data_IF_570727533664
#
_entry.id   IF_570727533664
#
_cell.length_a   1.000
_cell.length_b   1.000
_cell.length_c   1.000
_cell.angle_alpha   90.00
_cell.angle_beta   90.00
_cell.angle_gamma   90.00
#
_symmetry.space_group_name_H-M   'P 1'
#
loop_
_entity.id
_entity.type
_entity.pdbx_description
1 polymer ?
#
# COMPACT_ATOMS: atom_id res chain seq x y z
N UNK A 1 -45.23 -16.03 -39.98
CA UNK A 1 -46.89 -15.56 -39.76
C UNK A 1 -47.23 -15.55 -38.14
N UNK A 2 -45.95 -15.40 -37.50
CA UNK A 2 -45.87 -14.74 -35.96
C UNK A 2 -45.24 -13.92 -35.67
N UNK A 3 -44.50 -13.08 -36.10
CA UNK A 3 -43.57 -12.25 -35.91
C UNK A 3 -43.98 -10.79 -36.26
N UNK A 4 -44.79 -10.91 -37.42
CA UNK A 4 -45.87 -9.39 -37.57
C UNK A 4 -46.31 -8.77 -36.37
N UNK A 5 -47.26 -9.80 -35.40
CA UNK A 5 -48.01 -9.60 -33.86
C UNK A 5 -47.17 -8.77 -33.05
N UNK A 6 -46.15 -9.46 -32.89
CA UNK A 6 -45.34 -8.99 -31.88
C UNK A 6 -44.43 -7.57 -31.80
N UNK A 7 -44.74 -6.80 -33.42
CA UNK A 7 -43.84 -5.69 -33.38
C UNK A 7 -45.02 -4.79 -32.91
N UNK A 8 -46.14 -4.79 -33.78
CA UNK A 8 -47.61 -3.88 -33.60
C UNK A 8 -47.83 -3.45 -32.34
N UNK A 9 -47.45 -4.84 -31.03
CA UNK A 9 -47.82 -4.81 -29.82
C UNK A 9 -46.66 -4.20 -29.33
N UNK A 10 -45.35 -3.58 -29.66
CA UNK A 10 -44.22 -3.19 -28.82
C UNK A 10 -44.75 -1.75 -29.27
N UNK A 11 -44.58 -1.47 -30.10
CA UNK A 11 -45.02 0.17 -30.55
C UNK A 11 -45.99 0.72 -29.83
N UNK A 12 -47.44 -0.24 -29.62
CA UNK A 12 -48.82 0.54 -28.79
C UNK A 12 -48.33 0.42 -27.74
N UNK A 13 -47.32 -0.43 -27.05
CA UNK A 13 -46.71 -0.33 -25.42
C UNK A 13 -45.77 1.30 -25.14
N UNK A 14 -44.91 1.33 -26.38
CA UNK A 14 -43.95 2.25 -26.35
C UNK A 14 -44.67 3.89 -26.18
N UNK A 15 -46.00 4.26 -27.26
CA UNK A 15 -46.44 5.13 -27.13
C UNK A 15 -47.75 5.54 -26.15
N UNK A 16 -48.27 4.61 -25.29
CA UNK A 16 -48.50 4.70 -23.93
C UNK A 16 -47.98 4.88 -22.87
N UNK A 17 -46.67 4.88 -22.85
CA UNK A 17 -45.89 5.54 -21.32
C UNK A 17 -45.03 6.82 -22.26
N UNK A 18 -45.36 7.42 -23.20
CA UNK A 18 -44.58 8.48 -23.67
C UNK A 18 -45.62 9.74 -23.29
N UNK A 19 -46.86 9.25 -22.49
CA UNK A 19 -48.06 10.55 -21.99
C UNK A 19 -47.58 10.58 -20.34
N UNK A 20 -47.16 9.66 -20.02
CA UNK A 20 -47.29 9.72 -18.16
C UNK A 20 -46.56 10.34 -17.72
N UNK A 21 -44.88 10.07 -18.55
CA UNK A 21 -43.74 11.00 -17.67
C UNK A 21 -43.55 12.55 -18.38
N UNK A 22 -44.87 13.21 -18.53
CA UNK A 22 -44.45 14.63 -18.76
C UNK A 22 -44.53 15.41 -17.13
N UNK A 23 -44.13 14.52 -16.31
CA UNK A 23 -44.26 15.77 -14.74
C UNK A 23 -42.98 15.59 -14.29
N UNK A 24 -42.04 15.16 -14.96
CA UNK A 24 -40.44 15.21 -14.18
C UNK A 24 -39.38 16.32 -14.37
N UNK A 25 -39.99 17.32 -13.68
CA UNK A 25 -38.90 18.74 -14.25
C UNK A 25 -37.86 18.29 -14.41
N UNK A 26 -36.87 18.80 -15.51
CA UNK A 26 -35.48 18.71 -16.00
C UNK A 26 -34.37 18.73 -14.65
N UNK A 27 -34.88 19.84 -13.71
CA UNK A 27 -34.12 19.78 -12.35
C UNK A 27 -33.50 17.92 -12.13
N UNK A 28 -34.92 17.16 -12.23
CA UNK A 28 -34.72 15.93 -11.43
C UNK A 28 -34.35 14.63 -11.88
N UNK A 29 -34.12 14.62 -13.06
CA UNK A 29 -33.61 13.92 -14.07
C UNK A 29 -31.65 14.78 -14.20
N UNK A 30 -31.65 16.35 -14.00
CA UNK A 30 -30.33 16.43 -14.13
C UNK A 30 -29.68 15.88 -12.33
N UNK A 31 -30.45 15.92 -11.11
CA UNK A 31 -30.13 15.86 -10.37
C UNK A 31 -29.93 14.31 -10.17
N UNK A 32 -30.76 13.26 -10.68
CA UNK A 32 -30.37 11.60 -10.74
C UNK A 32 -29.08 11.29 -11.64
N UNK A 33 -28.26 12.07 -12.83
CA UNK A 33 -27.07 12.06 -13.57
C UNK A 33 -26.30 12.71 -13.15
N UNK A 34 -26.55 13.37 -11.86
CA UNK A 34 -25.29 14.54 -11.29
C UNK A 34 -25.26 13.26 -9.48
N UNK A 35 -26.19 12.65 -9.14
CA UNK A 35 -25.97 11.56 -8.53
C UNK A 35 -25.31 10.54 -9.09
N UNK A 36 -25.61 9.72 -10.54
CA UNK A 36 -24.44 9.04 -10.65
C UNK A 36 -23.02 9.60 -11.58
N UNK A 37 -23.10 10.96 -11.23
CA UNK A 37 -21.44 11.01 -11.85
C UNK A 37 -21.00 11.42 -10.07
N UNK A 38 -20.63 10.56 -9.34
CA UNK A 38 -19.95 11.19 -8.00
C UNK A 38 -18.72 10.15 -8.95
N UNK A 39 -17.66 11.27 -9.47
CA UNK A 39 -16.57 10.83 -9.43
C UNK A 39 -16.17 10.05 -8.44
N UNK A 40 -14.71 9.24 -8.80
CA UNK A 40 -13.46 9.08 -8.94
C UNK A 40 -12.63 7.36 -9.57
N UNK A 41 -12.36 8.29 -10.55
CA UNK A 41 -11.53 6.54 -11.39
C UNK A 41 -10.05 6.94 -9.92
N UNK A 42 -10.67 5.97 -8.94
CA UNK A 42 -9.44 5.78 -7.77
C UNK A 42 -8.58 5.29 -8.92
N UNK A 43 -7.35 6.02 -8.77
CA UNK A 43 -5.87 5.30 -9.02
C UNK A 43 -5.59 4.64 -7.24
N UNK A 44 -5.99 3.09 -7.06
CA UNK A 44 -5.90 2.30 -6.93
C UNK A 44 -4.70 2.30 -6.51
N UNK A 45 -3.94 3.09 -6.02
CA UNK A 45 -2.48 3.27 -5.24
C UNK A 45 -2.43 2.56 -3.91
N UNK A 46 -2.87 0.89 -3.69
CA UNK A 46 -2.67 0.43 -2.80
C UNK A 46 -1.11 -0.03 -2.32
N UNK A 47 -0.31 0.54 -2.68
CA UNK A 47 1.10 -0.25 -2.45
C UNK A 47 1.64 1.72 -3.48
N UNK A 48 2.68 2.20 -2.29
CA UNK A 48 3.61 3.11 -2.93
C UNK A 48 5.21 3.28 -2.35
N UNK A 49 6.17 3.92 -3.05
CA UNK A 49 7.56 3.79 -2.41
C UNK A 49 7.91 5.34 -2.78
N UNK A 50 8.36 5.53 -1.62
CA UNK A 50 9.19 6.95 -1.91
C UNK A 50 10.45 6.73 -2.52
N UNK A 51 11.78 7.66 -2.20
CA UNK A 51 13.16 7.29 -2.10
C UNK A 51 13.81 6.66 -0.81
N UNK A 52 15.29 6.07 -1.42
CA UNK A 52 15.56 4.62 -0.82
C UNK A 52 16.78 6.31 -0.51
N UNK A 53 17.92 5.81 0.97
CA UNK A 53 18.37 6.88 1.33
C UNK A 53 19.64 5.66 2.04
N UNK A 54 20.97 6.25 1.99
CA UNK A 54 21.99 5.63 1.98
C UNK A 54 22.91 5.69 0.78
N UNK A 55 23.67 4.63 0.88
CA UNK A 55 25.04 4.17 0.01
C UNK A 55 24.52 3.37 -1.66
N UNK A 56 25.04 3.59 -2.61
CA UNK A 56 24.94 3.04 -3.68
C UNK A 56 25.48 1.45 -4.14
N UNK A 57 26.04 1.10 -2.95
CA UNK A 57 26.78 -0.12 -2.96
C UNK A 57 25.61 -1.05 -2.25
N UNK A 58 25.89 -2.38 -2.96
CA UNK A 58 25.07 -3.75 -2.08
C UNK A 58 24.50 -4.33 -2.81
N UNK A 59 24.22 -5.26 -2.74
CA UNK A 59 23.06 -6.66 -3.33
C UNK A 59 21.58 -5.52 -3.21
N UNK A 60 20.92 -5.07 -4.23
CA UNK A 60 19.43 -4.75 -4.30
C UNK A 60 18.54 -5.78 -3.73
N UNK A 61 17.71 -4.99 -3.15
CA UNK A 61 16.40 -6.39 -2.87
C UNK A 61 15.32 -4.78 -3.00
N UNK A 62 13.86 -5.71 -3.07
CA UNK A 62 12.48 -5.05 -3.29
C UNK A 62 11.56 -5.61 -2.56
N UNK A 63 11.00 -5.66 -1.07
CA UNK A 63 9.85 -6.23 -1.05
C UNK A 63 8.78 -6.40 -1.94
N UNK A 64 8.50 -5.26 -2.62
CA UNK A 64 6.63 -4.85 -3.08
C UNK A 64 6.50 -6.06 -4.01
N UNK A 65 7.34 -6.82 -3.96
CA UNK A 65 6.44 -8.52 -4.86
C UNK A 65 6.94 -9.10 -4.25
N UNK A 66 6.49 -9.56 -2.49
CA UNK A 66 5.99 -10.40 -2.06
C UNK A 66 5.09 -9.70 -0.95
N UNK A 67 5.01 -8.72 -1.09
CA UNK A 67 3.78 -7.70 0.00
C UNK A 67 2.14 -7.02 -0.68
N UNK A 68 1.87 -6.58 -0.08
CA UNK A 68 0.39 -6.22 -0.49
C UNK A 68 -0.74 -5.34 0.30
N UNK A 69 -1.66 -4.57 -0.13
CA UNK A 69 -2.15 -3.89 0.84
C UNK A 69 -2.79 -5.25 1.58
N UNK A 70 -3.62 -4.66 3.11
CA UNK A 70 -4.03 -5.28 3.56
C UNK A 70 -3.74 -6.93 4.12
N UNK A 71 -2.14 -6.69 4.58
CA UNK A 71 -1.70 -7.54 5.16
C UNK A 71 -1.55 -7.08 6.85
N UNK A 72 -1.25 -8.14 7.18
CA UNK A 72 -0.46 -7.63 9.09
C UNK A 72 0.73 -7.80 9.13
N UNK A 73 1.28 -6.93 9.64
CA UNK A 73 2.71 -6.95 9.97
C UNK A 73 2.96 -7.15 11.39
N UNK A 74 3.46 -8.45 11.76
CA UNK A 74 3.85 -8.44 13.23
C UNK A 74 4.63 -7.96 14.41
N UNK A 75 5.84 -7.54 13.34
CA UNK A 75 6.87 -7.22 14.05
C UNK A 75 8.08 -6.43 13.08
N UNK A 76 8.69 -5.58 13.84
CA UNK A 76 9.79 -4.94 13.07
C UNK A 76 11.05 -5.19 13.72
N UNK A 77 11.54 -5.69 13.37
CA UNK A 77 13.42 -6.01 13.85
C UNK A 77 14.76 -4.71 13.38
N UNK A 78 14.83 -4.76 14.48
CA UNK A 78 16.73 -4.00 13.67
C UNK A 78 17.76 -4.80 14.44
N UNK A 79 18.50 -5.27 13.05
CA UNK A 79 19.99 -5.26 13.54
C UNK A 79 20.95 -4.15 13.77
N UNK A 80 21.78 -4.08 15.20
CA UNK A 80 22.36 -2.69 14.92
C UNK A 80 23.80 -2.54 16.01
N UNK A 81 24.74 -1.77 15.34
CA UNK A 81 25.89 -1.67 16.65
C UNK A 81 26.01 0.11 16.52
N UNK A 82 27.08 0.09 16.28
CA UNK A 82 27.89 1.40 16.08
C UNK A 82 27.08 1.82 14.96
N UNK A 83 26.62 1.27 13.86
CA UNK A 83 25.17 1.35 12.18
C UNK A 83 24.64 0.76 12.11
N UNK A 84 23.66 0.58 11.71
CA UNK A 84 22.63 -0.36 10.64
C UNK A 84 22.94 -1.54 10.24
N UNK A 85 23.01 -2.45 11.10
CA UNK A 85 23.36 -3.62 10.30
C UNK A 85 22.30 -4.68 9.16
N UNK A 86 21.01 -4.32 9.79
CA UNK A 86 19.93 -4.99 9.02
C UNK A 86 18.59 -4.62 10.04
N UNK A 87 17.66 -4.56 9.02
CA UNK A 87 16.17 -4.77 9.25
C UNK A 87 15.33 -6.07 8.68
N UNK A 88 14.63 -6.32 9.36
CA UNK A 88 12.78 -6.83 9.23
C UNK A 88 12.06 -6.79 9.26
N UNK A 89 11.14 -7.39 8.88
CA UNK A 89 9.81 -7.03 9.12
C UNK A 89 9.11 -8.60 8.74
N UNK A 90 8.68 -8.97 9.88
CA UNK A 90 7.25 -10.20 10.08
C UNK A 90 5.83 -9.94 9.20
N UNK A 91 5.40 -10.40 8.17
CA UNK A 91 4.11 -10.22 7.56
C UNK A 91 3.36 -11.27 7.53
N UNK A 92 2.17 -11.42 7.26
CA UNK A 92 1.17 -12.57 6.51
C UNK A 92 0.13 -11.41 5.98
N UNK A 93 0.61 -11.70 4.57
CA UNK A 93 -0.47 -11.45 3.26
C UNK A 93 -1.96 -11.59 3.60
N UNK A 94 -2.89 -11.30 2.68
CA UNK A 94 -4.16 -11.30 2.71
C UNK A 94 -4.91 -12.43 2.27
N UNK A 95 -3.85 -12.88 1.55
CA UNK A 95 -4.14 -14.48 1.40
C UNK A 95 -3.26 -15.64 2.76
N UNK A 96 -3.01 -15.15 3.39
CA UNK A 96 -2.43 -15.74 4.47
C UNK A 96 -0.97 -16.57 4.38
N UNK A 97 -0.54 -15.94 3.40
CA UNK A 97 0.95 -16.49 3.28
C UNK A 97 1.93 -14.96 4.23
N UNK A 98 2.66 -16.31 5.30
CA UNK A 98 3.71 -15.41 6.40
C UNK A 98 4.82 -15.18 5.75
N UNK A 99 5.74 -14.14 5.32
CA UNK A 99 6.84 -14.32 5.29
C UNK A 99 7.58 -13.38 6.28
N UNK A 100 9.10 -13.72 6.50
CA UNK A 100 10.01 -13.02 7.59
C UNK A 100 11.04 -12.33 6.05
N UNK A 101 11.26 -11.19 6.32
CA UNK A 101 11.37 -10.12 4.78
C UNK A 101 12.60 -9.81 6.07
N UNK A 102 13.94 -9.86 5.75
CA UNK A 102 14.97 -9.18 6.35
C UNK A 102 16.57 -8.68 5.52
N UNK A 103 16.90 -7.97 5.15
CA UNK A 103 17.90 -7.13 4.90
C UNK A 103 19.09 -6.54 5.37
N UNK A 104 20.38 -7.07 5.16
CA UNK A 104 21.67 -6.88 6.16
C UNK A 104 22.29 -8.01 6.19
N UNK A 105 23.19 -7.44 7.13
CA UNK A 105 24.42 -8.72 7.64
C UNK A 105 24.15 -9.04 8.69
N UNK A 106 24.52 -10.14 9.63
CA UNK A 106 24.14 -11.23 10.67
C UNK A 106 24.79 -10.10 11.62
N UNK A 107 25.70 -9.07 11.63
CA UNK A 107 26.34 -8.22 12.85
C UNK A 107 25.45 -7.78 13.53
N UNK A 108 26.05 -6.86 14.56
CA UNK A 108 25.29 -6.24 15.40
C UNK A 108 24.24 -6.69 16.28
N UNK A 109 23.59 -6.21 17.58
CA UNK A 109 22.67 -6.60 18.13
C UNK A 109 21.29 -6.79 17.75
N UNK A 110 20.07 -7.57 18.14
CA UNK A 110 18.91 -7.40 17.44
C UNK A 110 18.25 -7.13 18.04
N UNK A 111 17.19 -6.62 17.74
CA UNK A 111 16.04 -5.71 18.85
C UNK A 111 14.55 -6.20 17.78
N UNK A 112 13.56 -6.34 18.58
CA UNK A 112 12.26 -6.90 17.66
C UNK A 112 11.15 -5.88 18.42
N UNK A 113 10.67 -5.43 17.61
CA UNK A 113 9.38 -4.54 18.62
C UNK A 113 8.28 -5.39 17.92
N UNK A 114 7.48 -5.96 18.66
CA UNK A 114 6.38 -6.82 18.06
C UNK A 114 5.35 -5.59 18.41
N UNK A 115 4.32 -5.81 17.29
CA UNK A 115 3.13 -4.93 17.07
C UNK A 115 1.89 -5.50 17.63
N UNK A 116 1.08 -4.93 18.42
CA UNK A 116 -0.06 -4.94 18.99
C UNK A 116 -1.41 -4.93 17.46
N UNK A 117 -2.20 -5.91 18.56
CA UNK A 117 -3.38 -6.27 17.35
C UNK A 117 -4.11 -4.45 17.09
N UNK A 118 -4.08 -4.38 15.34
CA UNK A 118 -4.11 -3.23 14.65
C UNK A 118 -3.06 -1.72 15.06
N UNK A 119 -2.21 -2.65 15.91
CA UNK A 119 -1.13 -1.41 15.83
C UNK A 119 -0.28 -1.64 14.38
N UNK A 120 0.01 -0.31 13.55
CA UNK A 120 0.98 -0.52 12.54
C UNK A 120 2.31 0.57 12.51
N UNK A 121 3.07 0.72 11.61
CA UNK A 121 4.41 1.27 11.67
C UNK A 121 3.38 3.03 10.62
N UNK A 122 3.71 3.89 11.24
CA UNK A 122 3.83 5.03 10.80
C UNK A 122 4.59 6.33 10.50
N UNK A 123 5.89 5.45 10.73
CA UNK A 123 6.69 6.78 10.12
C UNK A 123 8.50 5.98 10.34
N UNK A 124 9.54 6.21 9.26
CA UNK A 124 10.73 5.60 9.48
C UNK A 124 11.16 7.00 9.25
N UNK A 125 12.51 6.93 10.30
CA UNK A 125 13.22 7.83 10.61
C UNK A 125 14.93 7.47 10.15
N UNK A 126 15.34 8.00 9.08
CA UNK A 126 16.39 7.41 8.69
C UNK A 126 17.81 8.61 8.69
N UNK A 127 18.87 8.17 9.37
CA UNK A 127 19.81 8.73 9.38
C UNK A 127 21.16 8.11 8.26
N UNK A 128 21.97 8.52 7.51
CA UNK A 128 23.26 8.46 6.32
C UNK A 128 24.41 9.04 7.64
N UNK A 129 25.27 8.41 7.25
CA UNK A 129 26.71 8.70 7.48
C UNK A 129 27.84 8.17 6.62
N UNK A 130 28.67 9.22 6.39
CA UNK A 130 29.93 8.94 5.99
C UNK A 130 30.71 7.91 6.67
N UNK A 131 31.75 6.37 5.26
CA UNK A 131 31.97 5.10 5.34
C UNK A 131 33.19 5.04 4.79
N UNK A 132 34.46 5.19 4.55
CA UNK A 132 35.17 4.56 3.98
C UNK A 132 35.25 5.37 2.11
N UNK A 133 34.67 6.26 1.92
CA UNK A 133 34.49 7.13 0.82
C UNK A 133 32.89 6.95 0.53
N UNK A 134 32.09 6.07 0.95
CA UNK A 134 31.05 5.64 0.62
C UNK A 134 29.70 5.96 1.79
N UNK A 135 28.52 6.39 1.72
CA UNK A 135 27.41 6.63 2.46
C UNK A 135 26.75 5.31 3.11
N UNK A 136 26.32 5.57 4.50
CA UNK A 136 25.28 4.01 4.63
C UNK A 136 24.74 4.51 6.00
N UNK A 137 23.36 3.35 5.64
CA UNK A 137 22.47 3.79 6.95
C UNK A 137 23.30 3.38 8.06
N UNK A 138 23.38 4.53 8.93
CA UNK A 138 24.06 4.90 10.67
C UNK A 138 23.19 4.63 11.92
N UNK A 139 21.99 5.34 11.29
CA UNK A 139 20.56 5.12 12.55
C UNK A 139 19.36 4.69 11.43
N UNK A 140 18.25 3.94 12.55
CA UNK A 140 17.03 4.26 11.85
C UNK A 140 15.96 4.33 13.08
N UNK A 141 15.01 4.40 13.20
CA UNK A 141 13.92 4.39 14.17
C UNK A 141 12.59 4.37 13.21
N UNK A 142 11.64 3.55 14.16
CA UNK A 142 10.13 3.02 13.23
C UNK A 142 9.50 3.65 14.56
N UNK A 143 8.38 4.32 14.22
CA UNK A 143 7.08 4.68 14.90
C UNK A 143 5.79 4.37 14.66
N UNK A 144 5.16 3.75 15.96
CA UNK A 144 3.78 3.21 15.31
C UNK A 144 2.57 4.16 15.62
N UNK A 145 1.80 3.45 15.29
CA UNK A 145 0.67 4.01 15.25
C UNK A 145 -0.07 4.18 16.87
N UNK A 146 0.53 3.70 18.01
CA UNK A 146 0.19 3.75 19.20
C UNK A 146 1.32 4.80 19.99
N UNK A 147 2.49 5.34 19.16
CA UNK A 147 3.16 5.74 20.06
C UNK A 147 4.43 5.30 20.10
N UNK A 148 4.32 4.03 20.43
CA UNK A 148 5.60 2.73 20.58
C UNK A 148 6.48 3.19 19.34
N UNK A 149 8.10 3.20 19.92
CA UNK A 149 9.06 2.69 18.80
C UNK A 149 10.22 2.10 19.35
N UNK A 150 10.76 1.98 17.73
CA UNK A 150 12.21 1.10 18.18
C UNK A 150 13.21 1.75 17.42
N UNK A 151 14.54 1.56 18.02
CA UNK A 151 15.77 2.34 17.13
C UNK A 151 16.93 1.42 17.20
N UNK A 152 17.88 1.71 16.66
CA UNK A 152 18.86 1.50 16.33
C UNK A 152 20.36 2.08 15.46
N UNK A 153 21.23 1.74 16.17
CA UNK A 153 22.65 2.67 15.79
C UNK A 153 22.72 3.62 16.11
N UNK A 154 23.36 4.85 15.32
CA UNK A 154 24.32 6.23 15.89
C UNK A 154 23.39 7.25 15.44
N UNK A 155 22.58 7.77 15.86
CA UNK A 155 21.88 9.20 15.46
C UNK A 155 22.97 10.07 14.38
N UNK A 156 23.16 10.65 13.12
CA UNK A 156 23.92 11.67 13.08
C UNK A 156 22.98 13.04 12.20
N UNK A 157 23.24 13.82 12.34
CA UNK A 157 22.98 15.26 11.62
C UNK A 157 22.41 15.31 10.38
N UNK A 158 22.12 14.22 9.45
CA UNK A 158 21.75 13.74 8.15
C UNK A 158 20.40 12.77 8.49
N UNK A 159 19.11 13.82 8.46
CA UNK A 159 18.53 12.76 9.12
C UNK A 159 17.31 12.71 8.17
N UNK A 160 16.35 11.65 7.28
CA UNK A 160 15.30 11.64 6.37
C UNK A 160 14.17 11.10 7.15
N UNK A 161 13.08 11.83 7.20
CA UNK A 161 11.36 11.55 7.99
C UNK A 161 10.66 11.42 6.68
N UNK A 162 10.22 9.97 7.21
CA UNK A 162 9.36 9.24 6.17
C UNK A 162 8.17 8.96 7.24
N UNK A 163 6.83 10.26 6.88
CA UNK A 163 5.94 9.57 7.25
C UNK A 163 4.70 8.83 6.26
N UNK A 164 4.15 8.00 6.28
CA UNK A 164 3.28 7.66 5.48
C UNK A 164 1.91 8.24 5.68
N UNK A 165 1.11 8.09 4.35
CA UNK A 165 -0.19 8.79 3.90
C UNK A 165 -0.93 8.27 5.17
N UNK A 166 -2.20 8.43 5.20
CA UNK A 166 -3.47 8.44 6.05
C UNK A 166 -3.70 7.23 5.08
N UNK A 167 -4.00 6.09 6.25
CA UNK A 167 -4.74 4.42 5.59
C UNK A 167 -3.75 3.84 5.00
N UNK A 168 -2.45 3.62 5.20
CA UNK A 168 -1.09 3.22 5.13
C UNK A 168 -0.54 2.29 5.99
N UNK A 169 0.62 2.03 6.24
CA UNK A 169 1.09 1.17 7.05
C UNK A 169 2.55 0.91 6.27
N UNK A 170 3.68 0.75 6.78
CA UNK A 170 4.79 0.31 6.87
C UNK A 170 4.55 -1.46 6.24
N UNK A 171 4.54 -2.15 5.27
CA UNK A 171 4.54 -3.19 4.39
C UNK A 171 5.99 -3.84 3.93
N UNK A 172 7.57 -2.92 3.84
CA UNK A 172 8.19 -3.84 3.76
C UNK A 172 9.43 -2.70 3.06
N UNK A 173 10.36 -3.29 2.49
CA UNK A 173 11.71 -2.47 2.20
C UNK A 173 12.17 -2.58 0.97
N UNK A 174 12.83 -1.42 0.08
CA UNK A 174 13.61 -1.97 -0.78
C UNK A 174 14.94 -0.70 -0.54
N UNK A 175 16.04 -1.29 -1.22
CA UNK A 175 17.38 -0.48 -1.34
C UNK A 175 18.34 -1.39 -1.79
N UNK A 176 19.47 -1.23 -0.68
CA UNK A 176 20.55 -2.32 -1.32
C UNK A 176 20.98 -2.71 -0.03
N UNK A 177 21.88 -3.92 0.14
CA UNK A 177 22.75 -4.33 1.37
C UNK A 177 23.57 -5.51 1.26
N UNK A 178 24.36 -5.35 2.22
CA UNK A 178 25.42 -6.42 2.23
C UNK A 178 25.61 -6.82 3.34
N UNK A 179 26.89 -6.53 4.10
CA UNK A 179 27.46 -7.04 5.71
C UNK A 179 26.61 -5.77 7.09
N UNK A 180 26.38 -4.46 5.90
CA UNK A 180 25.42 -3.77 6.82
C UNK A 180 24.46 -3.50 5.98
N UNK A 181 23.33 -2.47 6.25
CA UNK A 181 22.43 -1.88 5.22
C UNK A 181 22.92 -0.87 4.62
N UNK A 182 22.97 -0.99 3.48
CA UNK A 182 23.84 0.33 2.69
C UNK A 182 22.99 1.54 2.61
N UNK A 183 21.46 0.80 1.47
CA UNK A 183 20.45 1.71 1.91
C UNK A 183 18.95 1.55 1.77
N UNK A 184 18.17 2.40 2.30
CA UNK A 184 17.01 1.64 2.59
C UNK A 184 15.54 2.90 2.34
N UNK A 185 14.30 2.57 1.87
CA UNK A 185 13.70 3.32 1.88
C UNK A 185 11.83 2.10 1.83
N UNK A 186 11.18 2.41 2.73
CA UNK A 186 9.98 1.85 2.72
C UNK A 186 9.02 1.53 1.79
N UNK A 187 8.37 0.38 1.71
CA UNK A 187 7.09 0.42 0.90
C UNK A 187 6.14 0.68 1.60
N UNK A 188 5.49 1.44 1.70
CA UNK A 188 4.17 1.84 2.05
C UNK A 188 3.18 1.07 1.60
N UNK A 189 2.15 -0.26 2.37
CA UNK A 189 0.52 -0.70 1.54
C UNK A 189 0.02 -0.28 2.38
N UNK A 190 -1.36 -0.08 1.93
CA UNK A 190 -2.72 0.06 2.22
C UNK A 190 -2.84 -0.63 3.11
N UNK A 191 -3.74 -0.18 4.24
CA UNK A 191 -3.93 -0.97 5.57
C UNK A 191 -4.98 -1.59 5.63
N UNK A 192 -6.15 -1.16 4.42
CA UNK A 192 -7.39 -1.84 4.02
C UNK A 192 -7.79 -1.76 2.67
N UNK A 193 -7.79 -2.86 1.48
CA UNK A 193 -7.60 -3.21 0.57
C UNK A 193 -8.95 -2.40 -0.19
N UNK A 194 -8.73 -1.51 -1.15
CA UNK A 194 -9.88 -1.24 -2.07
C UNK A 194 -10.84 -2.41 -2.04
N UNK A 195 -11.84 -2.22 -2.05
CA UNK A 195 -13.14 -3.14 -2.48
C UNK A 195 -12.71 -3.51 -4.08
N UNK A 196 -12.26 -4.14 -4.70
CA UNK A 196 -12.35 -5.11 -5.88
C UNK A 196 -14.35 -4.78 -6.01
N UNK A 197 -15.04 -3.35 -7.04
CA UNK A 197 -15.90 -4.20 -7.56
C UNK A 197 -15.99 -5.41 -7.86
N UNK A 198 -17.04 -6.82 -7.56
CA UNK A 198 -16.71 -7.59 -8.40
C UNK A 198 -17.09 -7.07 -9.70
N UNK A 199 -16.39 -7.94 -10.51
CA UNK A 199 -16.05 -7.63 -12.33
C UNK A 199 -16.79 -7.88 -12.56
N UNK A 200 -18.58 -7.20 -13.24
CA UNK A 200 -19.77 -7.99 -13.52
C UNK A 200 -19.53 -8.93 -14.99
N UNK A 201 -19.12 -10.19 -14.32
CA UNK A 201 -19.37 -11.02 -15.49
C UNK A 201 -20.28 -10.51 -16.44
N UNK A 202 -19.58 -10.34 -17.52
CA UNK A 202 -20.91 -10.22 -18.46
C UNK A 202 -21.34 -11.51 -18.78
N UNK A 203 -22.41 -12.16 -18.56
CA UNK A 203 -22.86 -13.37 -18.89
C UNK A 203 -22.47 -13.53 -20.45
N UNK A 204 -21.53 -14.49 -21.07
CA UNK A 204 -21.07 -14.39 -22.04
C UNK A 204 -22.26 -14.82 -23.02
N UNK A 205 -22.75 -14.80 -23.76
CA UNK A 205 -24.09 -14.68 -24.76
C UNK A 205 -24.41 -16.13 -25.33
N UNK A 206 -23.03 -17.13 -25.04
CA UNK A 206 -23.20 -18.51 -25.86
C UNK A 206 -23.32 -19.56 -25.27
N UNK A 207 -23.45 -19.77 -23.86
CA UNK A 207 -24.15 -20.69 -23.52
C UNK A 207 -25.21 -20.72 -23.07
#
# INVERSE_FOLDING_TARGET
>A
MLLQLSQDHFEIWSEQQSKHEYRMTRAVWFILQVLLMQTVSARNNEMYMTVAFGGTTGTAYDDSKIIGPGQIVHSVTIRSGERVNGVGVDTTTLSGTRSNLYHGGGGGKETTLTLNSGEYVTNMEIHVGAKEGSTRVVFVKFTTSSGRSISGGTPTSDVYNLKTESGFQLGGFFGASGKELDSIGPVWTRITPSLEEPGTVNPDPYY
#
